data_IF_658917496577
#
_entry.id   IF_658917496577
#
_cell.length_a   1.000
_cell.length_b   1.000
_cell.length_c   1.000
_cell.angle_alpha   90.00
_cell.angle_beta   90.00
_cell.angle_gamma   90.00
#
_symmetry.space_group_name_H-M   'P 1'
#
loop_
_entity.id
_entity.type
_entity.pdbx_description
1 polymer ?
#
# COMPACT_ATOMS: atom_id res chain seq x y z
N UNK A 1 4.17 -29.79 -50.63
CA UNK A 1 5.72 -29.35 -49.68
C UNK A 1 5.85 -28.03 -49.61
N UNK A 2 5.80 -27.52 -48.14
CA UNK A 2 6.11 -25.80 -48.08
C UNK A 2 7.05 -26.13 -47.07
N UNK A 3 8.14 -25.30 -47.26
CA UNK A 3 9.16 -25.65 -46.75
C UNK A 3 9.21 -24.19 -45.24
N UNK A 4 9.53 -24.53 -44.12
CA UNK A 4 9.65 -23.61 -43.13
C UNK A 4 10.90 -22.36 -43.55
N UNK A 5 10.51 -21.44 -42.81
CA UNK A 5 11.90 -20.62 -42.69
C UNK A 5 11.52 -19.57 -41.30
N UNK A 6 12.12 -19.44 -40.32
CA UNK A 6 11.90 -18.42 -39.17
C UNK A 6 12.43 -17.45 -39.89
N UNK A 7 11.45 -15.96 -39.19
CA UNK A 7 11.52 -15.24 -38.93
C UNK A 7 12.22 -14.78 -37.28
N UNK A 8 13.59 -14.03 -36.75
CA UNK A 8 13.61 -13.49 -35.57
C UNK A 8 13.81 -11.68 -36.00
N UNK A 9 13.41 -11.52 -34.74
CA UNK A 9 13.76 -9.95 -34.41
C UNK A 9 14.13 -9.60 -32.78
N UNK A 10 15.52 -9.63 -32.53
CA UNK A 10 16.11 -8.44 -32.35
C UNK A 10 16.10 -7.64 -31.10
N UNK A 11 16.90 -8.50 -30.33
CA UNK A 11 16.94 -7.93 -28.94
C UNK A 11 17.62 -6.46 -29.02
N UNK A 12 17.05 -5.49 -28.97
CA UNK A 12 17.44 -4.17 -28.50
C UNK A 12 18.42 -3.85 -27.71
N UNK A 13 19.80 -4.11 -27.38
CA UNK A 13 20.68 -3.47 -26.33
C UNK A 13 21.14 -1.95 -27.00
N UNK A 14 20.83 -0.99 -25.86
CA UNK A 14 21.34 0.22 -26.38
C UNK A 14 21.81 1.20 -24.45
N UNK A 15 23.15 0.09 -24.19
CA UNK A 15 24.24 1.18 -24.23
C UNK A 15 24.12 2.39 -23.50
N UNK A 16 25.22 2.34 -22.56
CA UNK A 16 25.59 3.32 -21.08
C UNK A 16 26.26 4.41 -21.60
N UNK A 17 25.54 5.61 -21.52
CA UNK A 17 26.78 6.95 -21.48
C UNK A 17 27.08 7.03 -19.89
N UNK A 18 28.62 6.94 -19.00
CA UNK A 18 28.82 6.81 -18.07
C UNK A 18 29.63 8.78 -18.07
N UNK A 19 29.45 9.61 -17.29
CA UNK A 19 29.67 10.23 -16.69
C UNK A 19 29.78 10.67 -15.17
N UNK A 20 30.27 10.36 -14.29
CA UNK A 20 30.46 10.82 -12.74
C UNK A 20 31.81 10.23 -12.09
N UNK A 21 33.28 10.77 -12.25
CA UNK A 21 34.42 10.39 -11.71
C UNK A 21 34.46 10.91 -10.55
N UNK A 22 34.54 10.53 -9.42
CA UNK A 22 35.32 10.90 -8.48
C UNK A 22 36.07 9.84 -7.52
N UNK A 23 37.24 9.31 -7.49
CA UNK A 23 38.01 8.41 -6.71
C UNK A 23 38.51 8.98 -5.56
N UNK A 24 37.99 8.66 -3.91
CA UNK A 24 38.38 8.89 -2.26
C UNK A 24 38.29 7.49 -1.85
N UNK A 25 39.20 6.93 -1.22
CA UNK A 25 40.11 5.99 -0.78
C UNK A 25 39.34 4.75 -0.08
N UNK A 26 40.02 3.69 -0.25
CA UNK A 26 39.96 2.66 1.10
C UNK A 26 40.22 3.52 2.67
N UNK A 27 39.57 3.19 3.22
CA UNK A 27 39.77 2.69 4.99
C UNK A 27 39.37 1.42 5.48
N UNK A 28 40.06 1.12 5.42
CA UNK A 28 39.45 -0.38 6.79
C UNK A 28 39.30 0.29 7.97
N UNK A 29 38.17 0.37 8.25
CA UNK A 29 37.59 0.20 9.41
C UNK A 29 36.97 -0.66 9.70
N UNK A 30 37.87 -1.37 10.75
CA UNK A 30 37.17 -2.36 11.79
C UNK A 30 35.56 -2.12 12.25
N UNK A 31 34.84 -2.91 11.92
CA UNK A 31 33.41 -2.90 11.97
C UNK A 31 33.48 -4.85 12.55
N UNK A 32 33.57 -4.89 13.76
CA UNK A 32 33.22 -5.88 15.25
C UNK A 32 31.97 -6.34 14.13
N UNK A 33 31.95 -7.35 13.28
CA UNK A 33 31.43 -8.60 13.62
C UNK A 33 30.13 -8.98 14.69
N UNK A 34 28.82 -8.03 15.31
CA UNK A 34 28.44 -8.51 15.78
C UNK A 34 27.66 -9.74 15.42
N UNK A 35 27.83 -10.81 15.14
CA UNK A 35 27.23 -11.94 15.34
C UNK A 35 25.99 -12.40 16.37
N UNK A 36 24.53 -11.43 16.21
CA UNK A 36 23.44 -11.47 16.48
C UNK A 36 22.33 -12.45 15.59
N UNK A 37 23.34 -13.59 15.47
CA UNK A 37 21.68 -14.79 15.11
C UNK A 37 20.30 -14.27 16.09
N UNK A 38 20.15 -13.36 16.43
CA UNK A 38 18.84 -13.59 16.18
C UNK A 38 17.74 -14.05 15.39
N UNK A 39 18.11 -15.62 15.86
CA UNK A 39 16.95 -16.72 15.75
C UNK A 39 15.60 -16.63 16.39
N UNK A 40 14.88 -15.69 16.04
CA UNK A 40 14.18 -15.61 16.35
C UNK A 40 12.81 -15.61 15.16
N UNK A 41 12.03 -16.39 15.13
CA UNK A 41 11.38 -16.57 13.68
C UNK A 41 10.50 -15.19 14.34
N UNK A 42 10.21 -13.68 13.92
CA UNK A 42 9.70 -12.90 13.98
C UNK A 42 8.84 -12.90 12.82
N UNK A 43 8.05 -13.58 12.13
CA UNK A 43 7.54 -13.83 11.55
C UNK A 43 6.47 -12.60 11.33
N UNK A 44 6.86 -11.90 10.35
CA UNK A 44 5.95 -10.51 9.94
C UNK A 44 4.89 -10.66 10.14
N UNK A 45 4.44 -9.41 11.26
CA UNK A 45 2.63 -9.65 11.25
C UNK A 45 2.66 -8.95 10.25
N UNK A 46 1.75 -9.37 9.17
CA UNK A 46 0.97 -8.74 7.89
C UNK A 46 0.10 -7.91 8.24
N UNK A 47 -0.13 -7.05 8.85
CA UNK A 47 -1.27 -6.13 9.15
C UNK A 47 -2.11 -6.15 7.57
N UNK A 48 -2.90 -7.24 7.06
CA UNK A 48 -3.59 -6.46 6.52
C UNK A 48 -4.74 -5.47 6.74
N UNK A 49 -5.12 -4.34 6.78
CA UNK A 49 -6.26 -3.51 7.16
C UNK A 49 -7.55 -4.44 6.49
N UNK A 50 -7.60 -5.21 5.42
CA UNK A 50 -8.15 -5.46 4.08
C UNK A 50 -8.89 -6.81 4.32
N UNK A 51 -9.94 -6.52 5.73
CA UNK A 51 -10.70 -7.50 5.93
C UNK A 51 -12.04 -7.27 6.44
N UNK A 52 -13.33 -7.97 5.74
CA UNK A 52 -14.33 -7.65 6.27
C UNK A 52 -14.98 -6.91 7.83
N UNK A 53 -14.14 -7.50 8.75
CA UNK A 53 -14.41 -7.38 10.22
C UNK A 53 -13.65 -6.02 10.36
N UNK A 54 -12.27 -5.41 9.99
CA UNK A 54 -12.23 -3.81 9.27
C UNK A 54 -13.37 -3.10 9.39
N UNK A 55 -13.53 -3.34 7.90
CA UNK A 55 -14.68 -2.51 7.67
C UNK A 55 -15.98 -2.26 8.13
N UNK A 56 -16.31 -3.59 8.59
CA UNK A 56 -17.74 -3.15 9.49
C UNK A 56 -16.98 -2.67 10.70
N UNK A 57 -15.94 -2.32 11.37
CA UNK A 57 -15.51 -2.06 12.46
C UNK A 57 -15.29 -0.23 11.98
N UNK A 58 -15.05 0.01 11.04
CA UNK A 58 -15.18 1.25 10.38
C UNK A 58 -16.18 2.38 10.13
N UNK A 59 -17.33 1.55 9.89
CA UNK A 59 -18.75 1.61 9.46
C UNK A 59 -19.52 1.92 10.78
N UNK A 60 -19.01 0.85 12.48
CA UNK A 60 -19.62 1.12 13.47
C UNK A 60 -18.99 2.47 13.77
N UNK A 61 -17.73 3.13 13.80
CA UNK A 61 -17.08 4.35 14.00
C UNK A 61 -18.04 4.99 13.68
N UNK A 62 -17.95 5.29 12.36
CA UNK A 62 -18.55 6.76 11.94
C UNK A 62 -19.90 6.81 11.74
N UNK A 63 -21.12 5.49 12.07
CA UNK A 63 -21.99 5.64 12.48
C UNK A 63 -22.42 6.24 14.15
N UNK A 64 -21.72 5.72 14.87
CA UNK A 64 -21.38 6.16 16.18
C UNK A 64 -21.40 7.80 16.26
N UNK A 65 -21.12 8.40 15.39
CA UNK A 65 -21.18 9.82 15.34
C UNK A 65 -22.62 10.46 15.33
N UNK A 66 -23.17 9.51 15.14
CA UNK A 66 -24.80 9.66 14.83
C UNK A 66 -25.50 10.21 13.79
N UNK A 67 -26.84 9.96 13.65
CA UNK A 67 -27.59 10.14 12.23
C UNK A 67 -27.60 11.37 11.76
N UNK A 68 -26.77 12.64 11.97
CA UNK A 68 -26.60 14.25 11.57
C UNK A 68 -25.16 14.07 11.26
N UNK A 69 -24.97 13.67 10.31
CA UNK A 69 -23.42 13.39 9.42
C UNK A 69 -23.76 14.18 8.20
N UNK A 70 -22.22 14.98 8.20
CA UNK A 70 -22.45 16.22 6.88
C UNK A 70 -22.82 15.19 5.48
N UNK A 71 -23.41 15.78 5.00
CA UNK A 71 -23.54 15.15 3.71
C UNK A 71 -22.49 14.64 2.59
N UNK A 72 -21.15 14.86 2.66
CA UNK A 72 -19.68 14.64 2.41
C UNK A 72 -19.04 13.68 2.66
N UNK A 73 -19.45 13.39 4.56
CA UNK A 73 -18.94 12.43 5.28
C UNK A 73 -20.10 10.81 5.09
N UNK A 74 -21.37 11.13 5.03
CA UNK A 74 -22.43 10.36 4.84
C UNK A 74 -22.21 9.73 3.14
N UNK A 75 -22.39 10.26 2.31
CA UNK A 75 -21.80 10.04 1.08
C UNK A 75 -20.48 9.21 0.91
N UNK A 76 -19.41 9.29 1.89
CA UNK A 76 -18.29 8.49 1.75
C UNK A 76 -19.00 7.25 2.22
N UNK A 77 -19.38 7.19 3.64
CA UNK A 77 -20.07 6.03 4.11
C UNK A 77 -21.14 5.09 3.64
N UNK A 78 -22.16 5.74 2.76
CA UNK A 78 -22.41 4.80 1.95
C UNK A 78 -22.14 4.05 0.79
N UNK A 79 -20.48 4.73 0.21
CA UNK A 79 -19.92 4.52 -0.50
C UNK A 79 -19.13 3.25 -0.59
N UNK A 80 -18.60 3.26 0.90
CA UNK A 80 -17.70 2.74 1.45
C UNK A 80 -18.23 0.98 1.77
N UNK A 81 -19.75 1.26 2.07
CA UNK A 81 -20.12 0.51 2.99
C UNK A 81 -20.97 -0.86 1.50
N UNK A 82 -21.04 -0.62 0.33
CA UNK A 82 -21.39 -0.33 -0.44
C UNK A 82 -20.34 -1.64 -1.33
N UNK A 83 -18.90 -0.73 -1.39
CA UNK A 83 -17.62 -1.48 -1.95
C UNK A 83 -17.23 -2.76 -0.75
N UNK A 84 -17.73 -2.77 0.11
CA UNK A 84 -17.38 -3.45 1.41
C UNK A 84 -18.38 -5.16 1.35
N UNK A 85 -19.91 -4.05 1.22
CA UNK A 85 -20.56 -5.29 0.71
C UNK A 85 -20.29 -6.22 -0.88
N UNK A 86 -19.58 -5.95 -1.57
CA UNK A 86 -19.52 -5.91 -2.94
C UNK A 86 -18.05 -7.15 -3.43
N UNK A 87 -17.47 -7.18 -1.80
CA UNK A 87 -16.18 -7.36 -1.98
C UNK A 87 -15.12 -7.08 -2.03
N UNK A 88 -15.61 -5.75 -2.75
CA UNK A 88 -13.97 -4.52 -2.89
C UNK A 88 -13.79 -3.86 -1.47
N UNK A 89 -13.36 -5.31 -0.71
CA UNK A 89 -12.43 -4.50 0.85
C UNK A 89 -11.73 -3.04 0.88
N UNK A 90 -10.61 -3.86 0.74
CA UNK A 90 -9.54 -2.20 -0.03
C UNK A 90 -9.93 -1.01 0.00
N UNK A 91 -10.73 -0.90 -0.99
CA UNK A 91 -11.53 0.31 -1.88
C UNK A 91 -12.19 1.20 -0.85
N UNK A 92 -13.26 -0.05 -0.23
CA UNK A 92 -13.89 0.74 0.85
C UNK A 92 -13.77 0.77 2.31
N UNK A 93 -12.72 0.33 2.59
CA UNK A 93 -11.63 0.89 3.82
C UNK A 93 -11.08 2.56 3.40
N UNK A 94 -10.47 2.57 2.39
CA UNK A 94 -9.99 3.76 1.72
C UNK A 94 -10.72 4.60 1.92
N UNK A 95 -12.36 4.88 1.58
CA UNK A 95 -13.26 5.45 1.39
C UNK A 95 -14.03 5.79 3.42
N UNK A 96 -13.86 4.54 3.80
CA UNK A 96 -14.49 4.47 5.01
C UNK A 96 -13.76 5.44 6.01
N UNK A 97 -12.40 5.34 5.69
CA UNK A 97 -11.23 6.41 6.23
C UNK A 97 -10.81 7.46 6.07
N UNK A 98 -11.28 7.70 4.81
CA UNK A 98 -11.75 9.13 4.25
C UNK A 98 -12.64 10.00 5.28
N UNK A 99 -14.16 9.32 5.38
CA UNK A 99 -15.14 9.43 6.07
C UNK A 99 -14.62 10.13 7.64
N UNK A 100 -13.75 9.30 8.48
CA UNK A 100 -13.23 9.54 9.41
C UNK A 100 -12.34 10.44 9.86
N UNK A 101 -11.51 10.62 8.85
CA UNK A 101 -10.85 11.96 8.33
C UNK A 101 -11.71 13.77 8.37
N UNK A 102 -12.38 13.47 7.56
CA UNK A 102 -13.44 14.57 7.35
C UNK A 102 -14.36 14.75 8.82
N UNK A 103 -14.43 13.81 8.83
CA UNK A 103 -15.42 13.98 10.30
C UNK A 103 -14.56 14.79 11.21
N UNK A 104 -13.66 14.07 11.52
CA UNK A 104 -12.43 14.40 12.31
C UNK A 104 -11.94 16.10 12.37
N UNK A 105 -12.15 16.56 11.45
CA UNK A 105 -11.98 18.17 11.13
C UNK A 105 -12.86 18.83 11.39
N UNK A 106 -14.46 18.07 11.00
CA UNK A 106 -15.28 19.32 11.34
C UNK A 106 -15.71 19.33 13.20
N UNK A 107 -15.29 18.15 13.42
CA UNK A 107 -15.65 18.37 14.91
C UNK A 107 -14.55 19.11 16.03
N UNK A 108 -13.61 19.87 15.08
CA UNK A 108 -12.24 20.16 15.59
C UNK A 108 -12.53 21.68 15.27
N UNK A 109 -13.11 22.04 14.25
CA UNK A 109 -13.41 23.47 14.00
C UNK A 109 -14.52 24.33 15.18
#
# INVERSE_FOLDING_TARGET
MNMQSAVTPAIVVMSFCLCGASPVPAEQGDTTRVMATRDGADKPVIITSDTRAYCNRLLNIIDAYGPALPQDVDSLRMQGEGMCREGRIRSGIIRLRRALVELKETTHS
#
